data_IF_632882011671
#
_entry.id   IF_632882011671
#
_cell.length_a   1.000
_cell.length_b   1.000
_cell.length_c   1.000
_cell.angle_alpha   90.00
_cell.angle_beta   90.00
_cell.angle_gamma   90.00
#
_symmetry.space_group_name_H-M   'P 1'
#
loop_
_entity.id
_entity.type
_entity.pdbx_description
1 polymer ?
#
# COMPACT_ATOMS: atom_id res chain seq x y z
N UNK A 1 20.37 5.49 13.67
CA UNK A 1 19.21 5.40 12.40
C UNK A 1 18.84 4.32 11.92
N UNK A 2 19.78 3.52 10.84
CA UNK A 2 19.20 2.00 10.21
C UNK A 2 18.63 0.72 11.15
N UNK A 3 18.99 1.09 12.26
CA UNK A 3 18.74 0.37 13.15
C UNK A 3 17.15 0.54 14.06
N UNK A 4 16.85 1.98 14.15
CA UNK A 4 15.86 2.53 14.73
C UNK A 4 14.24 1.86 13.25
N UNK A 5 14.87 2.49 12.28
CA UNK A 5 14.00 2.13 11.07
C UNK A 5 13.41 0.43 11.04
N UNK A 6 14.69 -0.13 11.56
CA UNK A 6 14.30 -1.89 11.17
C UNK A 6 14.29 -2.41 12.49
N UNK A 7 13.68 -1.43 13.36
CA UNK A 7 13.01 -2.04 15.19
C UNK A 7 11.29 -1.67 14.59
N UNK A 8 10.70 -1.95 15.92
CA UNK A 8 9.29 -1.63 16.47
C UNK A 8 8.84 -0.61 16.30
N UNK A 9 9.73 0.48 16.03
CA UNK A 9 9.30 1.97 15.53
C UNK A 9 9.23 2.55 14.35
N UNK A 10 9.92 1.52 13.38
CA UNK A 10 10.52 1.77 12.04
C UNK A 10 9.42 2.02 11.13
N UNK A 11 7.91 1.73 11.27
CA UNK A 11 6.59 1.96 10.51
C UNK A 11 6.41 3.23 10.99
N UNK A 12 6.36 4.01 12.17
CA UNK A 12 6.05 5.27 13.11
C UNK A 12 6.85 6.37 12.26
N UNK A 13 8.34 5.73 11.91
CA UNK A 13 9.30 6.70 11.31
C UNK A 13 9.19 6.82 9.89
N UNK A 14 8.58 5.62 8.93
CA UNK A 14 8.22 5.81 7.86
C UNK A 14 6.83 6.74 7.72
N UNK A 15 6.08 6.31 8.82
CA UNK A 15 4.76 7.20 8.32
C UNK A 15 4.61 8.92 8.96
N UNK A 16 5.75 9.30 10.08
CA UNK A 16 5.75 10.34 10.39
C UNK A 16 6.55 11.68 9.37
N UNK A 17 7.30 10.33 8.35
CA UNK A 17 8.56 11.14 7.25
C UNK A 17 7.59 11.59 6.31
N UNK A 18 6.78 10.57 5.73
CA UNK A 18 5.65 10.38 5.07
C UNK A 18 4.18 11.66 4.84
N UNK A 19 3.88 11.84 5.97
CA UNK A 19 2.86 12.56 6.11
C UNK A 19 3.32 13.95 5.69
N UNK A 20 4.16 14.62 5.70
CA UNK A 20 4.79 16.14 4.91
C UNK A 20 5.37 15.93 3.56
N UNK A 21 5.75 14.98 3.40
CA UNK A 21 5.45 14.47 1.56
C UNK A 21 4.59 14.48 0.95
N UNK A 22 3.29 13.40 1.38
CA UNK A 22 2.02 13.49 0.63
C UNK A 22 1.27 14.95 1.08
N UNK A 23 1.64 15.34 1.92
CA UNK A 23 0.83 17.18 1.70
C UNK A 23 1.42 17.87 0.89
N UNK A 24 2.60 18.06 0.69
CA UNK A 24 3.40 18.94 -0.41
C UNK A 24 2.84 17.84 -1.95
N UNK A 25 3.31 16.73 -2.21
CA UNK A 25 2.57 16.07 -3.33
C UNK A 25 1.06 16.24 -3.71
N UNK A 26 0.11 16.22 -2.72
CA UNK A 26 -1.47 16.25 -2.85
C UNK A 26 -1.47 17.92 -3.06
N UNK A 27 -0.68 18.65 -2.54
CA UNK A 27 -0.67 20.53 -2.88
C UNK A 27 -0.01 20.36 -3.95
N UNK A 28 0.91 19.89 -4.20
CA UNK A 28 1.19 20.15 -5.86
C UNK A 28 0.45 19.81 -7.07
N UNK A 29 -0.02 18.60 -6.82
CA UNK A 29 -1.29 17.87 -7.80
C UNK A 29 -2.47 18.92 -8.16
N UNK A 30 -2.96 19.52 -6.87
CA UNK A 30 -3.84 20.12 -6.71
C UNK A 30 -3.93 21.50 -7.71
N UNK A 31 -2.27 22.44 -7.25
CA UNK A 31 -1.92 23.38 -8.26
C UNK A 31 -1.88 23.25 -9.27
N UNK A 32 -0.83 21.87 -9.52
CA UNK A 32 -1.28 21.79 -10.84
C UNK A 32 -2.84 21.34 -11.66
N UNK A 33 -3.77 20.86 -11.50
CA UNK A 33 -4.81 20.68 -11.40
C UNK A 33 -6.24 22.14 -11.91
N UNK A 34 -5.80 22.78 -11.07
CA UNK A 34 -6.26 24.23 -10.89
C UNK A 34 -5.46 25.03 -12.19
N UNK A 35 -4.51 25.14 -12.43
CA UNK A 35 -3.51 25.98 -13.53
C UNK A 35 -3.90 25.55 -14.69
N UNK A 36 -4.26 24.15 -15.00
CA UNK A 36 -4.74 23.09 -15.88
C UNK A 36 -5.88 23.22 -16.01
N UNK A 37 -6.62 23.93 -15.47
CA UNK A 37 -8.12 23.43 -15.53
C UNK A 37 -8.68 22.28 -16.11
N UNK A 38 -7.98 21.41 -15.18
CA UNK A 38 -8.48 19.87 -14.56
C UNK A 38 -9.29 19.62 -13.74
N UNK A 39 -10.27 19.15 -13.32
CA UNK A 39 -11.03 18.49 -12.21
C UNK A 39 -10.41 17.55 -11.45
N UNK A 40 -9.22 17.22 -10.94
CA UNK A 40 -9.25 15.65 -11.04
C UNK A 40 -9.63 16.11 -8.87
N UNK A 41 -9.90 16.98 -8.76
CA UNK A 41 -10.38 17.31 -7.01
C UNK A 41 -11.91 17.68 -7.23
N UNK A 42 -12.93 16.75 -6.29
CA UNK A 42 -13.86 17.47 -5.53
C UNK A 42 -13.72 17.02 -3.90
N UNK A 43 -14.08 18.31 -3.35
CA UNK A 43 -14.14 18.53 -1.69
C UNK A 43 -14.83 16.95 -1.40
N UNK A 44 -16.04 16.44 -1.70
CA UNK A 44 -16.84 15.15 -0.99
C UNK A 44 -15.62 14.09 -1.16
N UNK A 45 -15.20 13.90 -2.27
CA UNK A 45 -14.46 12.20 -2.63
C UNK A 45 -13.19 12.69 -1.86
N UNK A 46 -12.60 14.19 -1.53
CA UNK A 46 -11.06 14.37 -0.76
C UNK A 46 -11.49 14.02 0.83
N UNK A 47 -12.81 14.56 1.26
CA UNK A 47 -12.94 14.26 2.39
C UNK A 47 -13.22 12.81 2.89
N UNK A 48 -14.41 11.76 2.15
CA UNK A 48 -14.84 10.31 1.79
C UNK A 48 -13.64 9.84 1.85
N UNK A 49 -12.12 10.32 1.40
CA UNK A 49 -10.99 9.57 1.22
C UNK A 49 -9.98 9.60 2.40
N UNK A 50 -10.34 10.49 2.72
CA UNK A 50 -9.29 11.23 4.43
C UNK A 50 -10.37 10.19 5.53
N UNK A 51 -11.42 10.21 5.49
CA UNK A 51 -12.74 9.58 6.23
C UNK A 51 -12.18 7.80 6.23
N UNK A 52 -12.61 7.36 5.11
CA UNK A 52 -12.07 5.75 4.96
C UNK A 52 -10.23 5.61 5.41
N UNK A 53 -9.02 6.48 5.00
CA UNK A 53 -8.31 6.33 6.05
C UNK A 53 -8.56 6.78 6.94
N UNK A 54 -8.51 7.27 8.01
CA UNK A 54 -8.78 7.50 9.19
C UNK A 54 -9.39 5.67 9.84
N UNK A 55 -10.76 5.64 9.39
CA UNK A 55 -11.38 4.53 9.85
C UNK A 55 -10.12 2.97 9.51
N UNK A 56 -9.67 2.81 8.25
CA UNK A 56 -8.78 1.87 8.11
C UNK A 56 -7.19 2.08 9.23
N UNK A 57 -7.03 3.31 9.38
CA UNK A 57 -6.08 3.24 10.39
C UNK A 57 -6.42 2.79 11.67
N UNK A 58 -7.32 3.38 11.86
CA UNK A 58 -7.89 3.07 13.57
C UNK A 58 -7.97 1.64 13.67
N UNK A 59 -8.61 0.80 12.66
CA UNK A 59 -8.73 -0.55 12.53
C UNK A 59 -7.02 -1.05 12.88
N UNK A 60 -6.28 -0.77 12.28
CA UNK A 60 -5.00 -1.17 11.81
C UNK A 60 -3.94 -1.04 12.92
N UNK A 61 -4.63 -0.13 13.68
CA UNK A 61 -4.02 0.47 15.20
C UNK A 61 -4.44 -0.65 16.34
N UNK A 62 -5.97 -0.73 16.23
CA UNK A 62 -6.60 -1.81 16.93
C UNK A 62 -5.98 -3.80 17.04
N UNK A 63 -5.74 -3.88 15.10
CA UNK A 63 -5.23 -4.89 15.07
C UNK A 63 -3.79 -5.30 14.78
N UNK A 64 -2.73 -4.12 15.19
CA UNK A 64 -1.48 -4.25 14.92
C UNK A 64 -0.90 -5.48 16.17
N UNK A 65 -1.50 -5.36 17.80
CA UNK A 65 -1.01 -6.55 18.56
C UNK A 65 -1.39 -7.97 18.07
N UNK A 66 -2.63 -8.26 17.51
CA UNK A 66 -3.05 -9.55 17.08
C UNK A 66 -1.63 -9.77 15.27
N UNK A 67 -1.85 -9.01 14.99
CA UNK A 67 -1.14 -9.14 13.37
C UNK A 67 0.28 -9.55 13.83
N UNK A 68 0.95 -8.62 14.74
CA UNK A 68 2.33 -8.95 15.37
C UNK A 68 2.52 -10.63 16.26
N UNK A 69 1.76 -10.03 17.13
CA UNK A 69 1.73 -11.67 17.60
C UNK A 69 1.42 -13.34 16.41
N UNK A 70 0.33 -13.24 15.87
CA UNK A 70 0.49 -14.37 14.85
C UNK A 70 1.99 -14.00 14.40
N UNK A 71 2.77 -13.11 13.33
CA UNK A 71 3.73 -13.28 12.77
C UNK A 71 4.54 -13.34 13.18
N UNK A 72 4.95 -13.44 15.02
CA UNK A 72 5.84 -13.83 15.87
C UNK A 72 5.80 -15.08 15.90
N UNK A 73 4.54 -15.41 16.00
CA UNK A 73 4.58 -16.93 16.63
C UNK A 73 5.20 -17.69 14.92
N UNK A 74 4.76 -17.30 14.09
CA UNK A 74 5.14 -17.90 12.85
C UNK A 74 7.04 -17.91 12.47
N UNK A 75 7.36 -16.63 13.38
CA UNK A 75 8.90 -16.58 12.78
C UNK A 75 9.79 -17.24 13.86
N UNK A 76 8.85 -17.55 15.07
CA UNK A 76 9.54 -18.57 16.10
C UNK A 76 9.86 -19.91 15.77
N UNK A 77 8.90 -20.44 14.64
CA UNK A 77 8.80 -21.45 13.97
C UNK A 77 9.26 -21.38 12.80
N UNK A 78 10.19 -20.75 12.21
CA UNK A 78 10.98 -20.70 11.15
C UNK A 78 11.35 -21.28 10.49
N UNK A 79 11.66 -21.82 9.41
CA UNK A 79 12.46 -22.56 8.67
C UNK A 79 13.97 -22.01 8.35
N UNK A 80 14.22 -21.04 8.28
CA UNK A 80 15.61 -20.22 7.83
C UNK A 80 16.17 -19.22 8.98
N UNK A 81 17.27 -19.24 9.04
CA UNK A 81 17.74 -17.58 9.82
C UNK A 81 18.74 -17.07 9.36
N UNK A 82 18.41 -16.26 8.56
CA UNK A 82 18.93 -15.47 7.57
C UNK A 82 20.12 -14.09 8.59
N UNK A 83 21.39 -14.16 7.84
CA UNK A 83 22.10 -13.16 7.98
C UNK A 83 21.04 -11.54 7.73
N UNK A 84 21.60 -10.24 8.72
CA UNK A 84 21.44 -8.85 8.00
C UNK A 84 22.29 -8.17 7.57
N UNK A 85 21.74 -8.22 6.28
CA UNK A 85 22.72 -7.82 5.16
C UNK A 85 22.08 -6.97 3.91
N UNK A 86 22.54 -6.85 2.87
CA UNK A 86 21.77 -5.96 1.73
C UNK A 86 20.92 -6.70 0.65
N UNK A 87 21.22 -8.22 0.67
CA UNK A 87 20.22 -9.55 0.24
C UNK A 87 19.49 -9.59 0.85
N UNK A 88 19.36 -9.99 2.25
CA UNK A 88 18.14 -10.09 3.13
C UNK A 88 17.29 -8.92 2.64
N UNK A 89 18.06 -7.51 2.91
CA UNK A 89 17.03 -6.14 2.94
C UNK A 89 16.30 -6.61 1.12
N UNK A 90 16.77 -6.74 -0.16
CA UNK A 90 16.03 -6.95 -1.29
C UNK A 90 15.12 -8.03 -1.23
N UNK A 91 15.70 -9.07 -0.97
CA UNK A 91 14.71 -10.31 -0.49
C UNK A 91 13.69 -10.22 0.34
N UNK A 92 13.30 -9.37 1.65
CA UNK A 92 12.25 -8.86 2.20
C UNK A 92 11.22 -7.98 1.82
N UNK A 93 11.80 -6.82 0.94
CA UNK A 93 11.08 -6.30 -0.04
C UNK A 93 10.40 -6.99 -1.26
N UNK A 94 11.38 -7.49 -1.92
CA UNK A 94 10.71 -8.23 -3.23
C UNK A 94 9.79 -9.13 -2.87
N UNK A 95 9.97 -9.94 -1.49
CA UNK A 95 9.09 -10.97 -1.16
C UNK A 95 7.72 -10.44 -0.58
N UNK A 96 7.64 -9.29 0.04
CA UNK A 96 6.31 -8.82 1.00
C UNK A 96 5.66 -7.73 -0.68
N UNK A 97 6.35 -7.43 -1.65
CA UNK A 97 5.66 -6.88 -2.84
C UNK A 97 5.15 -7.88 -3.61
N UNK A 98 5.74 -9.34 -3.58
CA UNK A 98 4.84 -10.45 -4.10
C UNK A 98 3.90 -10.95 -3.22
N UNK A 99 4.30 -10.85 -2.09
CA UNK A 99 2.80 -10.85 -0.91
C UNK A 99 1.74 -9.89 -0.90
N UNK A 100 1.67 -8.99 -1.12
CA UNK A 100 0.90 -7.36 -1.35
C UNK A 100 0.40 -7.55 -2.48
N UNK A 101 0.95 -8.59 -3.60
CA UNK A 101 0.27 -8.55 -4.70
C UNK A 101 -0.84 -10.17 -4.84
N UNK A 102 -0.15 -10.85 -4.13
CA UNK A 102 -0.84 -12.09 -4.41
C UNK A 102 -2.77 -11.94 -2.85
N UNK A 103 -2.38 -10.68 -2.32
CA UNK A 103 -3.12 -10.08 -1.34
C UNK A 103 -4.11 -9.53 -2.04
N UNK A 104 -3.73 -8.50 -3.21
CA UNK A 104 -4.33 -7.49 -3.93
C UNK A 104 -5.44 -8.50 -5.19
N UNK A 105 -4.48 -9.57 -5.28
CA UNK A 105 -5.07 -10.38 -6.35
C UNK A 105 -5.84 -11.13 -5.77
N UNK A 106 -6.05 -11.79 -4.39
CA UNK A 106 -7.15 -12.39 -4.02
C UNK A 106 -8.26 -11.42 -4.17
N UNK A 107 -7.92 -10.14 -3.29
CA UNK A 107 -8.91 -9.14 -3.21
C UNK A 107 -10.05 -8.88 -4.39
N UNK A 108 -9.37 -9.30 -5.77
CA UNK A 108 -10.09 -8.91 -7.04
C UNK A 108 -11.12 -10.00 -7.21
N UNK A 109 -9.83 -11.02 -7.36
CA UNK A 109 -11.05 -12.62 -7.55
C UNK A 109 -11.85 -13.14 -6.68
N UNK A 110 -12.20 -12.99 -5.40
CA UNK A 110 -12.55 -13.38 -4.36
C UNK A 110 -14.17 -12.76 -4.40
N UNK A 111 -15.48 -12.84 -4.17
CA UNK A 111 -16.39 -11.87 -3.95
C UNK A 111 -16.65 -11.87 -2.68
N UNK A 112 -15.95 -12.34 -1.52
CA UNK A 112 -15.60 -11.78 0.17
C UNK A 112 -14.87 -10.80 -0.39
N UNK A 113 -13.43 -11.30 -0.07
CA UNK A 113 -12.47 -10.00 -0.67
C UNK A 113 -12.66 -8.69 -1.33
N UNK A 114 -13.28 -8.86 -2.52
CA UNK A 114 -13.77 -7.96 -3.27
C UNK A 114 -14.69 -7.03 -2.08
N UNK A 115 -15.84 -7.40 -1.79
CA UNK A 115 -16.84 -6.38 -0.98
C UNK A 115 -16.12 -5.69 -0.08
N UNK A 116 -14.69 -5.83 0.12
CA UNK A 116 -13.63 -5.35 0.97
C UNK A 116 -13.33 -4.51 0.05
N UNK A 117 -12.21 -4.76 -0.73
CA UNK A 117 -11.35 -4.20 -1.57
C UNK A 117 -12.24 -2.89 -2.56
N UNK A 118 -13.48 -2.93 -2.96
CA UNK A 118 -14.87 -2.60 -3.90
C UNK A 118 -14.62 -0.76 -3.42
N UNK A 119 -14.27 -0.45 -1.65
CA UNK A 119 -13.96 0.53 -0.99
C UNK A 119 -12.94 1.21 -1.62
N UNK A 120 -11.78 0.99 -1.76
CA UNK A 120 -10.46 1.61 -2.62
C UNK A 120 -11.24 1.92 -4.08
N UNK A 121 -11.78 1.08 -5.16
CA UNK A 121 -12.22 1.37 -6.40
C UNK A 121 -13.56 2.07 -6.51
N UNK A 122 -13.95 2.67 -5.41
CA UNK A 122 -14.97 3.76 -5.33
C UNK A 122 -15.23 5.26 -5.93
N UNK A 123 -14.28 5.46 -5.68
CA UNK A 123 -13.96 6.92 -6.37
C UNK A 123 -14.38 7.25 -7.67
N UNK A 124 -14.95 8.10 -8.03
CA UNK A 124 -15.06 8.83 -9.30
C UNK A 124 -14.30 9.89 -9.75
N UNK A 125 -13.26 9.94 -9.23
CA UNK A 125 -12.02 10.80 -8.77
C UNK A 125 -10.71 10.22 -9.07
N UNK A 126 -9.80 10.16 -9.84
CA UNK A 126 -8.82 9.44 -9.90
C UNK A 126 -7.37 10.16 -9.23
N UNK A 127 -6.59 10.77 -8.32
CA UNK A 127 -5.82 11.62 -7.65
C UNK A 127 -5.21 11.20 -6.66
N UNK A 128 -4.29 11.82 -6.06
CA UNK A 128 -3.43 10.96 -4.54
C UNK A 128 -3.89 10.68 -3.75
N UNK A 129 -4.81 11.85 -3.78
CA UNK A 129 -5.62 11.54 -2.04
C UNK A 129 -6.64 10.25 -2.47
N UNK A 130 -7.13 9.54 -3.58
CA UNK A 130 -7.55 8.02 -3.67
C UNK A 130 -6.51 7.28 -3.54
N UNK A 131 -5.63 7.18 -2.98
CA UNK A 131 -4.52 6.63 -2.71
C UNK A 131 -4.63 6.08 -1.07
N UNK A 132 -5.42 7.15 -0.46
CA UNK A 132 -5.54 7.09 0.86
C UNK A 132 -7.13 6.36 1.15
N UNK A 133 -7.69 6.25 -0.06
CA UNK A 133 -9.58 5.32 -0.20
C UNK A 133 -8.62 4.11 0.34
N UNK A 134 -8.49 3.62 1.30
CA UNK A 134 -8.05 2.36 1.94
C UNK A 134 -9.23 1.03 2.21
N UNK A 135 -8.84 0.25 1.91
CA UNK A 135 -10.16 -1.36 2.17
C UNK A 135 -10.27 -1.11 4.06
N UNK A 136 -11.12 -0.52 4.20
CA UNK A 136 -11.44 -0.40 5.66
C UNK A 136 -11.22 -2.00 6.71
N UNK A 137 -11.85 -2.83 6.16
CA UNK A 137 -11.51 -4.01 6.44
C UNK A 137 -10.05 -5.04 5.99
N UNK A 138 -9.49 -4.47 5.49
CA UNK A 138 -8.24 -5.30 5.25
C UNK A 138 -6.98 -5.53 6.03
N UNK A 139 -7.35 -4.78 7.17
CA UNK A 139 -6.25 -4.78 8.52
C UNK A 139 -6.74 -5.88 9.41
N UNK A 140 -7.66 -6.57 9.31
CA UNK A 140 -8.62 -7.96 9.83
C UNK A 140 -7.87 -9.28 9.16
N UNK A 141 -7.09 -9.16 7.73
CA UNK A 141 -6.83 -10.27 7.38
C UNK A 141 -5.33 -10.45 6.60
N UNK A 142 -4.93 -9.30 6.34
CA UNK A 142 -4.33 -8.66 5.18
C UNK A 142 -2.62 -9.56 5.84
N UNK A 143 -2.45 -9.62 7.31
CA UNK A 143 -1.21 -10.27 7.87
C UNK A 143 -1.36 -11.58 8.16
N UNK A 144 -2.20 -12.39 7.19
CA UNK A 144 -2.32 -13.89 7.02
C UNK A 144 -1.28 -14.28 5.50
N UNK A 145 -1.60 -12.92 5.13
CA UNK A 145 -0.86 -12.87 3.69
C UNK A 145 0.63 -13.10 4.02
N UNK A 146 1.01 -12.08 5.08
CA UNK A 146 2.15 -11.81 5.38
C UNK A 146 3.05 -12.45 6.07
N UNK A 147 2.30 -13.53 7.22
CA UNK A 147 2.72 -14.19 7.68
C UNK A 147 3.52 -16.19 7.44
N UNK A 148 3.38 -15.90 6.07
CA UNK A 148 4.77 -17.11 5.21
C UNK A 148 5.91 -16.01 5.49
N UNK A 149 6.09 -15.05 4.76
CA UNK A 149 7.68 -14.51 5.04
C UNK A 149 8.15 -14.76 6.62
N UNK A 150 7.39 -14.34 7.79
CA UNK A 150 8.26 -14.64 8.70
C UNK A 150 8.28 -15.64 9.04
N UNK A 151 7.18 -17.41 8.58
CA UNK A 151 7.87 -18.60 8.91
C UNK A 151 8.74 -18.74 8.17
N UNK A 152 9.10 -17.97 6.53
CA UNK A 152 10.68 -18.03 5.90
C UNK A 152 11.78 -17.79 6.69
N UNK A 153 11.60 -16.85 8.16
CA UNK A 153 12.90 -16.74 8.86
C UNK A 153 12.50 -14.82 8.76
N UNK A 154 12.23 -13.83 8.11
CA UNK A 154 12.15 -12.60 7.83
C UNK A 154 11.61 -12.30 9.24
N UNK A 155 12.13 -11.68 9.73
CA UNK A 155 11.43 -10.30 11.30
C UNK A 155 10.72 -9.75 10.74
N UNK A 156 9.21 -9.79 11.88
CA UNK A 156 8.29 -9.43 11.88
C UNK A 156 8.41 -7.53 11.58
N UNK A 157 9.23 -7.25 12.13
CA UNK A 157 8.99 -5.83 12.26
C UNK A 157 10.06 -5.22 10.62
N UNK A 158 10.70 -6.17 10.17
CA UNK A 158 11.12 -5.81 8.80
C UNK A 158 10.26 -6.14 7.46
N UNK A 159 9.41 -6.73 7.71
CA UNK A 159 8.22 -7.35 6.62
C UNK A 159 7.42 -6.08 7.24
N UNK A 160 7.06 -5.55 8.15
CA UNK A 160 6.39 -4.29 7.96
C UNK A 160 6.66 -2.83 8.10
N UNK A 161 8.02 -2.59 7.99
CA UNK A 161 8.73 -1.72 7.65
C UNK A 161 8.65 -1.77 5.33
N UNK A 162 9.09 -3.24 5.46
CA UNK A 162 8.96 -3.10 3.95
C UNK A 162 7.41 -2.76 3.47
N UNK A 163 6.68 -3.39 4.08
CA UNK A 163 5.14 -3.00 4.10
C UNK A 163 4.84 -1.31 4.06
N UNK A 164 5.31 -0.90 4.91
CA UNK A 164 5.17 1.08 4.94
C UNK A 164 6.00 1.87 3.79
N UNK A 165 6.53 1.35 3.09
CA UNK A 165 7.52 1.42 1.83
C UNK A 165 7.07 1.65 0.87
N UNK A 166 6.26 -0.06 0.82
CA UNK A 166 4.99 0.00 -0.23
C UNK A 166 4.10 0.10 -0.77
N UNK A 167 3.58 1.13 0.84
CA UNK A 167 2.10 1.64 0.69
C UNK A 167 2.54 3.17 0.50
N UNK A 168 3.72 3.95 1.07
CA UNK A 168 3.78 5.12 0.34
C UNK A 168 3.66 5.45 -0.87
N UNK A 169 4.21 4.08 -1.51
CA UNK A 169 4.78 4.35 -2.53
C UNK A 169 3.47 3.88 -3.60
N UNK A 170 2.52 3.30 -3.06
CA UNK A 170 0.99 2.70 -3.38
C UNK A 170 0.48 3.85 -3.83
N UNK A 171 0.07 4.92 -3.10
CA UNK A 171 -0.33 6.45 -2.69
C UNK A 171 0.18 6.78 -3.72
N UNK A 172 1.20 7.19 -4.02
CA UNK A 172 1.92 7.86 -4.69
C UNK A 172 1.27 7.56 -6.63
N UNK A 173 1.37 5.99 -6.97
CA UNK A 173 0.82 5.57 -8.02
C UNK A 173 -0.62 6.11 -8.26
N UNK A 174 -1.21 7.00 -7.38
CA UNK A 174 -2.75 7.24 -8.21
C UNK A 174 -2.67 8.49 -8.29
N UNK A 175 -2.30 8.96 -9.42
CA UNK A 175 -1.96 10.20 -10.03
C UNK A 175 -2.30 10.16 -11.96
N UNK A 176 -3.07 11.00 -12.20
CA UNK A 176 -3.23 11.16 -13.57
C UNK A 176 -2.05 12.60 -14.36
N UNK A 177 -1.43 13.06 -13.24
CA UNK A 177 -0.72 14.13 -13.88
C UNK A 177 1.01 13.68 -14.09
N UNK A 178 1.52 12.11 -14.18
CA UNK A 178 2.15 11.53 -14.39
C UNK A 178 1.84 10.43 -15.19
N UNK A 179 2.53 10.46 -16.75
CA UNK A 179 1.95 9.88 -18.00
C UNK A 179 2.72 8.70 -17.61
N UNK A 180 3.73 8.65 -18.28
CA UNK A 180 4.80 7.60 -18.83
C UNK A 180 5.80 7.90 -18.20
N UNK A 181 6.58 6.46 -17.40
CA UNK A 181 7.94 6.82 -16.84
C UNK A 181 8.95 5.79 -17.44
N UNK A 182 8.45 5.62 -18.95
CA UNK A 182 9.32 4.94 -19.91
C UNK A 182 9.82 3.39 -19.22
N UNK A 183 10.84 3.00 -18.92
CA UNK A 183 11.48 1.67 -19.08
C UNK A 183 11.39 1.57 -17.30
N UNK A 184 11.24 2.37 -16.22
CA UNK A 184 10.57 1.96 -15.14
C UNK A 184 9.02 1.33 -15.88
N UNK A 185 8.47 0.94 -16.32
CA UNK A 185 7.06 0.41 -16.17
C UNK A 185 7.60 -0.95 -17.18
N UNK A 186 8.46 -1.50 -17.53
CA UNK A 186 8.80 -3.03 -17.51
C UNK A 186 9.04 -3.77 -16.13
N UNK A 187 9.30 -3.00 -15.10
CA UNK A 187 9.43 -3.95 -13.57
C UNK A 187 8.61 -3.24 -12.90
N UNK A 188 8.12 -1.73 -12.44
CA UNK A 188 7.16 -1.06 -11.26
C UNK A 188 5.70 -0.86 -11.94
N UNK A 189 5.00 -0.69 -11.26
CA UNK A 189 4.05 -0.56 -10.97
C UNK A 189 4.04 1.30 -11.47
N UNK A 190 3.29 1.61 -12.45
CA UNK A 190 3.26 3.04 -12.47
C UNK A 190 2.17 3.95 -12.34
N UNK A 191 1.93 5.10 -12.53
CA UNK A 191 0.92 5.76 -12.45
C UNK A 191 0.06 5.54 -13.82
N UNK A 192 0.51 5.08 -14.80
CA UNK A 192 0.32 4.72 -15.72
C UNK A 192 -0.71 2.99 -16.14
N UNK A 193 0.39 2.45 -15.15
CA UNK A 193 -0.10 1.02 -15.06
C UNK A 193 -1.54 1.02 -14.36
N UNK A 194 -1.73 1.74 -12.82
CA UNK A 194 -2.34 1.45 -11.92
C UNK A 194 -3.66 2.45 -12.41
N UNK A 195 -3.95 3.21 -13.49
CA UNK A 195 -5.65 4.40 -13.96
C UNK A 195 -6.11 2.87 -14.62
N UNK A 196 -4.90 2.00 -15.25
CA UNK A 196 -5.46 1.21 -16.11
C UNK A 196 -6.33 0.21 -15.29
N UNK A 197 -5.73 0.13 -14.06
CA UNK A 197 -6.37 -0.97 -12.90
C UNK A 197 -7.45 -0.30 -12.31
N UNK A 198 -7.21 0.98 -11.49
CA UNK A 198 -8.84 1.56 -11.31
C UNK A 198 -9.83 1.90 -12.45
N UNK A 199 -9.48 1.42 -13.69
CA UNK A 199 -10.23 2.19 -14.59
C UNK A 199 -11.56 0.54 -15.18
N UNK A 200 -12.91 1.92 -14.83
CA UNK A 200 -14.31 0.67 -15.17
C UNK A 200 -15.05 0.09 -16.24
N UNK A 201 -13.71 0.77 -17.19
CA UNK A 201 -14.21 -0.16 -18.42
C UNK A 201 -14.05 -1.25 -18.49
N UNK A 202 -14.94 -2.33 -19.61
CA UNK A 202 -15.38 -3.51 -19.27
C UNK A 202 -13.56 -4.12 -19.69
N UNK A 203 -13.06 -3.42 -20.90
CA UNK A 203 -11.42 -3.86 -21.40
C UNK A 203 -10.33 -4.05 -19.98
N UNK A 204 -10.49 -3.16 -19.23
CA UNK A 204 -9.60 -2.93 -18.28
C UNK A 204 -9.80 -3.81 -17.16
N UNK A 205 -11.40 -4.10 -16.61
CA UNK A 205 -11.92 -4.99 -15.16
C UNK A 205 -10.41 -5.62 -14.85
N UNK A 206 -10.39 -5.76 -13.61
CA UNK A 206 -9.09 -7.06 -13.25
C UNK A 206 -7.85 -7.06 -13.96
N UNK A 207 -7.38 -5.80 -14.67
CA UNK A 207 -6.01 -5.84 -15.30
C UNK A 207 -5.20 -5.06 -14.49
N UNK A 208 -4.08 -5.50 -14.67
CA UNK A 208 -2.57 -4.65 -14.33
C UNK A 208 -2.81 -4.86 -13.03
N UNK A 209 -3.13 -6.02 -11.73
CA UNK A 209 -3.00 -6.25 -10.66
C UNK A 209 -1.85 -5.80 -9.94
#
# INVERSE_FOLDING_TARGET
MLDEIFSENGQGIIYMWSIPIHAIVILGEMIYSHFNREKLYETKDVLSNVYLAILNYGLDLLMKGVSMAVMFFFYHHRLFTWEFNVWYFVAVFVLQDFAYYVLHYVDHHSRAFWAVHITHHSSDHFNITTGFRSPVLQPLYRYLYFSPLAFLGFNPWHIMVAYSVLQVYGTWVHTQTVKNLGFLEWFMVTPSHHRVHHACNIRYLDRNM
#
